data_IF_697958551576
#
_entry.id   IF_697958551576
#
_cell.length_a   1.000
_cell.length_b   1.000
_cell.length_c   1.000
_cell.angle_alpha   90.00
_cell.angle_beta   90.00
_cell.angle_gamma   90.00
#
_symmetry.space_group_name_H-M   'P 1'
#
loop_
_entity.id
_entity.type
_entity.pdbx_description
1 polymer ?
#
# COMPACT_ATOMS: atom_id res chain seq x y z
N UNK A 1 11.39 8.86 -39.06
CA UNK A 1 10.20 8.85 -38.73
C UNK A 1 9.35 9.60 -38.60
N UNK A 2 7.61 8.96 -39.07
CA UNK A 2 6.55 9.98 -38.97
C UNK A 2 6.21 10.69 -37.88
N UNK A 3 6.42 11.63 -37.65
CA UNK A 3 5.83 12.30 -36.21
C UNK A 3 4.42 12.25 -36.06
N UNK A 4 3.91 11.77 -34.48
CA UNK A 4 3.34 10.97 -33.71
C UNK A 4 1.88 11.75 -33.94
N UNK A 5 1.06 11.73 -34.76
CA UNK A 5 -0.09 12.02 -34.44
C UNK A 5 -0.57 11.57 -33.35
N UNK A 6 -0.96 12.78 -32.20
CA UNK A 6 -1.53 12.98 -31.17
C UNK A 6 -2.78 12.10 -31.42
N UNK A 7 -2.94 10.83 -30.80
CA UNK A 7 -4.46 10.23 -31.22
C UNK A 7 -5.07 10.89 -30.33
N UNK A 8 -6.11 11.84 -30.26
CA UNK A 8 -7.01 12.32 -29.62
C UNK A 8 -8.07 11.55 -29.15
N UNK A 9 -8.29 11.16 -28.00
CA UNK A 9 -9.42 10.40 -27.53
C UNK A 9 -10.63 10.43 -27.98
N UNK A 10 -11.59 9.75 -28.55
CA UNK A 10 -13.01 9.77 -28.53
C UNK A 10 -13.98 10.45 -27.75
N UNK A 11 -14.50 10.99 -27.64
CA UNK A 11 -15.67 11.83 -26.64
C UNK A 11 -16.19 10.92 -25.78
N UNK A 12 -16.42 9.50 -25.91
CA UNK A 12 -16.75 8.06 -25.02
C UNK A 12 -15.95 8.13 -24.40
N UNK A 13 -14.31 7.99 -24.55
CA UNK A 13 -13.50 7.56 -23.94
C UNK A 13 -12.95 8.98 -22.88
N UNK A 14 -13.20 10.54 -22.98
CA UNK A 14 -12.69 11.02 -22.04
C UNK A 14 -13.70 11.39 -21.09
N UNK A 15 -15.59 10.88 -21.54
CA UNK A 15 -16.32 11.15 -20.42
C UNK A 15 -16.42 9.56 -18.95
N UNK A 16 -16.14 8.84 -19.73
CA UNK A 16 -15.64 7.96 -19.07
C UNK A 16 -14.49 7.60 -17.98
N UNK A 17 -13.45 7.90 -18.52
CA UNK A 17 -12.37 8.62 -18.12
C UNK A 17 -12.50 9.66 -16.63
N UNK A 18 -13.21 10.98 -17.63
CA UNK A 18 -13.85 11.89 -16.16
C UNK A 18 -14.58 10.91 -15.31
N UNK A 19 -15.41 9.97 -15.10
CA UNK A 19 -16.34 9.08 -14.44
C UNK A 19 -15.27 8.50 -13.50
N UNK A 20 -14.27 7.64 -14.04
CA UNK A 20 -13.44 6.73 -13.10
C UNK A 20 -12.75 7.96 -12.53
N UNK A 21 -11.96 8.71 -13.01
CA UNK A 21 -11.69 10.04 -12.29
C UNK A 21 -12.47 9.86 -10.77
N UNK A 22 -13.79 10.12 -10.99
CA UNK A 22 -14.46 10.81 -10.05
C UNK A 22 -14.46 9.72 -8.68
N UNK A 23 -14.71 8.63 -9.43
CA UNK A 23 -15.22 7.29 -8.89
C UNK A 23 -14.16 7.28 -7.61
N UNK A 24 -12.71 7.42 -8.71
CA UNK A 24 -11.44 7.22 -7.73
C UNK A 24 -10.87 7.93 -6.49
N UNK A 25 -11.74 9.37 -6.49
CA UNK A 25 -11.57 10.54 -5.80
C UNK A 25 -12.42 10.46 -4.45
N UNK A 26 -13.74 9.70 -4.65
CA UNK A 26 -14.58 9.28 -4.10
C UNK A 26 -14.42 8.15 -3.11
N UNK A 27 -13.68 7.12 -3.98
CA UNK A 27 -12.93 5.72 -2.98
C UNK A 27 -11.64 6.41 -2.25
N UNK A 28 -11.25 7.22 -2.83
CA UNK A 28 -9.91 7.76 -2.08
C UNK A 28 -10.22 8.33 -0.60
N UNK A 29 -11.19 8.86 -0.50
CA UNK A 29 -12.51 9.55 0.73
C UNK A 29 -12.60 8.48 1.58
N UNK A 30 -13.10 7.20 1.19
CA UNK A 30 -12.65 6.23 1.69
C UNK A 30 -11.59 5.55 2.43
N UNK A 31 -10.53 5.59 1.38
CA UNK A 31 -9.46 4.28 1.66
C UNK A 31 -8.32 5.13 2.67
N UNK A 32 -8.78 7.02 2.33
CA UNK A 32 -7.92 7.79 3.46
C UNK A 32 -7.75 6.81 4.95
N UNK A 33 -9.32 6.51 5.29
CA UNK A 33 -9.82 6.88 6.79
C UNK A 33 -9.61 4.99 7.61
N UNK A 34 -9.01 4.06 6.53
CA UNK A 34 -8.54 3.02 6.57
C UNK A 34 -6.90 2.82 6.17
N UNK A 35 -6.35 3.82 5.70
CA UNK A 35 -4.79 4.19 5.50
C UNK A 35 -4.25 3.26 6.48
N UNK A 36 -2.90 2.93 6.06
CA UNK A 36 -1.98 2.22 7.55
C UNK A 36 -2.00 2.94 8.88
N UNK A 37 -1.06 4.17 8.62
CA UNK A 37 -1.37 5.06 9.84
C UNK A 37 -2.09 6.10 9.92
N UNK A 38 -2.82 6.38 9.26
CA UNK A 38 -4.22 6.48 9.63
C UNK A 38 -5.24 6.05 10.73
N UNK A 39 -5.53 4.97 10.11
CA UNK A 39 -6.08 3.49 11.28
C UNK A 39 -5.40 3.47 12.19
N UNK A 40 -4.04 2.91 12.12
CA UNK A 40 -3.50 3.16 13.63
C UNK A 40 -3.29 4.05 14.34
N UNK A 41 -3.10 5.28 14.33
CA UNK A 41 -3.31 6.48 15.38
C UNK A 41 -4.43 6.62 15.44
N UNK A 42 -6.07 6.26 14.63
CA UNK A 42 -7.59 6.43 15.38
C UNK A 42 -7.21 5.16 16.30
N UNK A 43 -6.71 3.84 15.90
CA UNK A 43 -7.24 2.71 16.72
C UNK A 43 -6.12 2.97 18.15
N UNK A 44 -4.84 3.74 17.98
CA UNK A 44 -4.23 4.06 19.31
C UNK A 44 -5.13 5.35 20.12
N UNK A 45 -5.47 5.87 19.65
CA UNK A 45 -6.21 6.78 20.49
C UNK A 45 -7.84 6.70 21.11
N UNK A 46 -8.44 5.89 20.13
CA UNK A 46 -10.01 5.88 20.61
C UNK A 46 -9.58 4.56 21.65
N UNK A 47 -8.88 3.75 21.50
CA UNK A 47 -8.92 2.30 22.22
C UNK A 47 -7.45 2.61 23.24
N UNK A 48 -7.18 3.40 23.86
CA UNK A 48 -5.87 3.82 24.27
C UNK A 48 -6.05 2.74 25.64
N UNK A 49 -6.83 2.31 25.90
CA UNK A 49 -7.35 1.70 27.37
C UNK A 49 -7.49 0.52 27.40
N UNK A 50 -7.61 0.20 26.18
CA UNK A 50 -7.56 -1.78 26.02
C UNK A 50 -5.79 -2.00 25.62
N UNK A 51 -5.85 -3.44 26.73
CA UNK A 51 -4.46 -4.25 26.34
C UNK A 51 -3.96 -4.75 25.83
N UNK A 52 -4.68 -4.83 24.58
CA UNK A 52 -4.33 -5.50 23.03
C UNK A 52 -4.14 -4.51 22.12
N UNK A 53 -4.38 -2.92 22.20
CA UNK A 53 -4.26 -2.07 21.49
C UNK A 53 -2.97 -1.87 20.35
N UNK A 54 -1.92 -1.98 21.24
CA UNK A 54 -0.54 -1.86 20.33
C UNK A 54 -0.49 -3.13 19.37
N UNK A 55 -0.96 -4.45 19.64
CA UNK A 55 -1.25 -5.07 18.92
C UNK A 55 -2.06 -4.99 17.24
N UNK A 56 -3.53 -4.47 17.70
CA UNK A 56 -3.71 -3.93 17.60
C UNK A 56 -3.46 -2.71 15.58
N UNK A 57 -2.82 -1.95 16.72
CA UNK A 57 -1.63 -0.78 16.12
C UNK A 57 -1.13 -2.05 14.96
N UNK A 58 -0.33 -2.66 15.46
CA UNK A 58 0.43 -3.66 14.27
C UNK A 58 -0.20 -4.14 13.35
N UNK A 59 -1.60 -4.45 13.68
CA UNK A 59 -2.19 -5.56 12.77
C UNK A 59 -2.17 -4.77 11.57
N UNK A 60 -3.28 -3.15 11.89
CA UNK A 60 -4.11 -2.29 10.93
C UNK A 60 -3.29 -1.94 10.28
N UNK A 61 -1.56 -1.42 10.78
CA UNK A 61 -0.55 -1.01 10.01
C UNK A 61 0.03 -1.80 9.05
N UNK A 62 0.00 -3.07 8.99
CA UNK A 62 0.44 -4.27 8.48
C UNK A 62 -0.99 -5.11 6.92
N UNK A 63 -1.94 -3.92 7.56
CA UNK A 63 -3.35 -5.17 6.79
C UNK A 63 -2.87 -4.46 4.98
N UNK A 64 -2.19 -3.51 4.76
CA UNK A 64 -2.17 -2.88 3.31
C UNK A 64 -1.03 -3.89 2.47
N UNK A 65 -0.57 -4.27 3.42
CA UNK A 65 0.83 -5.26 2.66
C UNK A 65 0.34 -7.13 3.03
N UNK A 66 -0.33 -7.12 3.96
CA UNK A 66 -0.89 -8.52 4.16
C UNK A 66 -1.94 -8.62 3.69
N UNK A 67 -3.05 -8.21 2.77
CA UNK A 67 -4.15 -7.89 2.10
C UNK A 67 -3.73 -8.64 0.58
N UNK A 68 -2.40 -8.18 0.01
CA UNK A 68 -2.02 -8.61 -0.80
C UNK A 68 -2.02 -10.26 -1.20
N UNK A 69 -1.77 -10.72 0.00
CA UNK A 69 -1.83 -12.77 -0.34
C UNK A 69 -3.43 -13.07 -1.08
N UNK A 70 -4.34 -12.18 -0.79
CA UNK A 70 -5.13 -12.66 -1.77
C UNK A 70 -5.71 -12.18 -3.17
N UNK A 71 -4.73 -11.68 -3.68
CA UNK A 71 -4.56 -11.02 -4.86
C UNK A 71 -4.67 -12.23 -6.25
N UNK A 72 -4.21 -13.63 -5.47
CA UNK A 72 -4.73 -14.76 -6.74
C UNK A 72 -5.92 -14.96 -6.22
N UNK A 73 -6.61 -15.03 -5.12
CA UNK A 73 -7.91 -15.41 -4.95
C UNK A 73 -8.78 -14.02 -6.14
N UNK A 74 -8.44 -12.95 -5.87
CA UNK A 74 -9.37 -12.03 -6.63
C UNK A 74 -8.77 -12.27 -8.63
N UNK A 75 -7.86 -12.69 -8.44
CA UNK A 75 -7.71 -12.57 -10.19
C UNK A 75 -8.15 -14.20 -10.75
N UNK A 76 -8.62 -15.11 -10.11
CA UNK A 76 -9.42 -16.46 -9.92
C UNK A 76 -10.68 -16.03 -10.19
N UNK A 77 -11.28 -15.22 -9.22
CA UNK A 77 -12.74 -14.48 -9.28
C UNK A 77 -12.88 -13.62 -10.45
N UNK A 78 -12.20 -13.24 -10.86
CA UNK A 78 -12.28 -11.86 -11.85
C UNK A 78 -12.57 -12.78 -13.42
N UNK A 79 -11.65 -14.00 -13.53
CA UNK A 79 -11.66 -15.34 -14.72
C UNK A 79 -12.79 -15.79 -15.04
N UNK A 80 -13.35 -15.15 -16.40
CA UNK A 80 -14.75 -15.68 -17.29
C UNK A 80 -16.09 -14.83 -16.36
N UNK A 81 -16.11 -13.72 -15.78
CA UNK A 81 -16.84 -12.50 -15.39
C UNK A 81 -16.31 -11.22 -16.03
N UNK A 82 -17.65 -10.63 -15.71
CA UNK A 82 -17.63 -9.15 -16.30
C UNK A 82 -17.31 -8.48 -15.02
N UNK A 83 -15.99 -7.75 -15.66
CA UNK A 83 -15.05 -7.02 -14.74
C UNK A 83 -15.21 -5.92 -13.83
N UNK A 84 -16.00 -4.94 -14.62
CA UNK A 84 -16.99 -3.90 -13.88
C UNK A 84 -17.71 -4.34 -13.04
N UNK A 85 -18.76 -5.54 -13.59
CA UNK A 85 -19.81 -6.16 -12.00
C UNK A 85 -18.76 -6.28 -10.94
N UNK A 86 -17.90 -6.98 -10.75
CA UNK A 86 -16.80 -7.28 -10.08
C UNK A 86 -16.36 -5.97 -8.91
N UNK A 87 -15.80 -5.17 -9.78
CA UNK A 87 -14.79 -4.26 -9.37
C UNK A 87 -16.39 -3.71 -8.46
N UNK A 88 -17.31 -3.12 -8.78
CA UNK A 88 -18.88 -2.18 -8.32
C UNK A 88 -18.45 -3.18 -6.81
N UNK A 89 -18.71 -4.70 -7.33
CA UNK A 89 -19.22 -5.26 -6.00
C UNK A 89 -18.46 -5.21 -4.68
N UNK A 90 -17.16 -5.07 -5.13
CA UNK A 90 -16.14 -4.88 -4.32
C UNK A 90 -15.86 -3.59 -4.05
N UNK A 91 -16.32 -2.60 -4.79
CA UNK A 91 -16.01 -1.08 -4.11
C UNK A 91 -16.91 -1.10 -3.38
N UNK A 92 -18.00 -1.64 -2.89
CA UNK A 92 -19.60 -1.16 -2.13
C UNK A 92 -18.80 -2.56 -1.07
N UNK A 93 -18.90 -3.01 -1.27
CA UNK A 93 -18.17 -4.19 -0.27
C UNK A 93 -17.10 -3.28 0.64
N UNK A 94 -16.34 -2.81 0.23
CA UNK A 94 -15.47 -2.16 0.26
C UNK A 94 -15.55 -0.66 1.44
N UNK A 95 -16.87 -0.01 1.14
CA UNK A 95 -17.36 1.37 1.39
C UNK A 95 -18.30 0.34 2.82
N UNK A 96 -18.81 -0.20 2.44
CA UNK A 96 -19.86 -0.53 3.53
C UNK A 96 -18.99 -0.90 4.56
N UNK A 97 -17.93 -1.88 4.42
CA UNK A 97 -16.43 -2.34 5.69
C UNK A 97 -16.15 -1.22 6.38
N UNK A 98 -15.65 0.18 5.51
CA UNK A 98 -15.19 1.25 6.11
C UNK A 98 -16.64 1.84 6.97
N UNK A 99 -17.76 1.77 6.49
CA UNK A 99 -18.82 2.09 7.17
C UNK A 99 -19.26 1.82 8.73
N UNK A 100 -18.43 0.14 8.61
CA UNK A 100 -19.16 -0.66 9.33
C UNK A 100 -17.88 -0.03 11.31
N UNK A 101 -17.04 0.72 10.83
CA UNK A 101 -16.35 1.46 11.69
C UNK A 101 -17.21 2.02 12.81
N UNK A 102 -17.82 3.35 12.18
CA UNK A 102 -18.91 4.39 12.73
C UNK A 102 -19.78 3.36 13.87
N UNK A 103 -20.28 2.01 13.90
CA UNK A 103 -21.03 1.45 14.55
C UNK A 103 -19.96 0.50 16.01
N UNK A 104 -18.49 0.78 15.92
CA UNK A 104 -17.94 0.01 16.61
C UNK A 104 -18.37 0.61 18.03
N UNK A 105 -18.08 0.06 19.10
CA UNK A 105 -18.55 0.30 20.20
C UNK A 105 -16.75 0.29 20.97
N UNK A 106 -16.84 0.93 22.57
CA UNK A 106 -15.56 1.26 23.17
C UNK A 106 -15.53 0.12 23.64
N UNK A 107 -14.23 -0.11 24.12
CA UNK A 107 -13.43 -1.36 25.06
C UNK A 107 -13.25 -2.44 23.66
N UNK A 108 -12.89 -4.12 24.34
CA UNK A 108 -12.28 -4.78 23.70
C UNK A 108 -13.28 -5.54 22.30
N UNK A 109 -14.78 -5.49 22.41
CA UNK A 109 -14.91 -5.85 21.56
C UNK A 109 -15.02 -5.22 20.02
N UNK A 110 -15.26 -3.51 20.43
CA UNK A 110 -14.90 -2.71 19.42
C UNK A 110 -13.89 -2.47 19.11
N UNK A 111 -12.70 -2.51 19.94
CA UNK A 111 -11.47 -3.04 18.85
C UNK A 111 -11.19 -4.44 17.71
N UNK A 112 -11.74 -5.52 18.32
CA UNK A 112 -12.02 -6.10 17.68
C UNK A 112 -12.69 -5.90 16.16
N UNK A 113 -13.80 -5.71 16.61
CA UNK A 113 -14.60 -5.18 15.13
C UNK A 113 -13.94 -3.85 14.56
N UNK A 114 -13.14 -3.08 15.40
CA UNK A 114 -12.58 -2.13 14.01
C UNK A 114 -11.70 -2.68 13.47
N UNK A 115 -10.42 -3.51 13.78
CA UNK A 115 -9.72 -3.91 13.07
C UNK A 115 -10.31 -4.92 12.33
N UNK A 116 -11.25 -5.64 12.31
CA UNK A 116 -12.03 -6.39 11.51
C UNK A 116 -12.28 -5.75 10.64
N UNK A 117 -13.14 -4.94 10.69
CA UNK A 117 -13.13 -4.26 9.31
C UNK A 117 -12.26 -3.52 8.79
N UNK A 118 -11.24 -2.81 9.33
CA UNK A 118 -10.02 -2.09 8.46
C UNK A 118 -9.31 -3.64 7.49
N UNK A 119 -8.95 -4.61 8.01
CA UNK A 119 -8.45 -6.02 7.35
C UNK A 119 -9.52 -6.19 6.34
N UNK A 120 -10.85 -6.10 6.92
CA UNK A 120 -11.52 -6.63 5.55
C UNK A 120 -12.14 -5.48 4.53
N UNK A 121 -11.73 -4.03 4.78
CA UNK A 121 -11.65 -3.06 3.76
C UNK A 121 -10.31 -2.59 3.40
N UNK A 122 -9.53 -3.28 3.11
CA UNK A 122 -8.10 -3.45 2.83
C UNK A 122 -7.81 -4.38 1.81
N UNK A 123 -8.52 -5.50 2.56
CA UNK A 123 -9.09 -7.38 1.69
C UNK A 123 -9.63 -6.94 0.20
N UNK A 124 -10.45 -5.98 0.51
CA UNK A 124 -11.25 -5.57 -0.81
C UNK A 124 -10.56 -4.83 -1.63
N UNK A 125 -10.13 -3.89 -0.62
CA UNK A 125 -9.05 -3.19 -1.58
C UNK A 125 -8.87 -3.62 -2.58
N UNK A 126 -7.67 -4.74 -2.27
CA UNK A 126 -6.88 -5.60 -2.78
C UNK A 126 -7.71 -6.47 -3.92
N UNK A 127 -8.51 -6.76 -4.09
CA UNK A 127 -9.20 -7.05 -5.15
C UNK A 127 -9.40 -6.03 -5.71
N UNK A 128 -10.58 -4.60 -5.76
CA UNK A 128 -10.68 -4.00 -6.40
C UNK A 128 -9.09 -3.26 -7.54
N UNK A 129 -8.03 -3.36 -6.58
CA UNK A 129 -6.63 -2.96 -7.39
C UNK A 129 -6.18 -3.82 -8.64
N UNK A 130 -6.53 -5.18 -8.26
CA UNK A 130 -5.80 -6.65 -9.23
C UNK A 130 -6.96 -6.41 -10.42
N UNK A 131 -8.43 -6.90 -10.11
CA UNK A 131 -9.56 -6.52 -11.30
C UNK A 131 -9.42 -5.72 -12.00
N UNK A 132 -8.80 -4.00 -11.51
CA UNK A 132 -8.92 -3.12 -12.27
C UNK A 132 -7.65 -2.71 -13.03
N UNK A 133 -6.61 -3.24 -12.55
CA UNK A 133 -5.38 -3.70 -13.94
C UNK A 133 -5.95 -3.95 -15.21
N UNK A 134 -6.73 -4.96 -15.61
CA UNK A 134 -7.17 -5.99 -16.41
C UNK A 134 -8.05 -4.73 -16.92
N UNK A 135 -8.97 -4.20 -16.51
CA UNK A 135 -9.57 -2.96 -17.03
C UNK A 135 -9.17 -1.90 -17.74
N UNK A 136 -8.09 -1.30 -17.12
CA UNK A 136 -7.16 -0.40 -17.15
C UNK A 136 -6.64 -0.71 -18.83
N UNK A 137 -5.75 -1.91 -18.77
CA UNK A 137 -5.30 -2.53 -20.07
C UNK A 137 -5.77 -2.44 -21.04
N UNK A 138 -7.21 -3.34 -20.78
CA UNK A 138 -7.92 -3.26 -22.30
C UNK A 138 -9.15 -1.87 -22.15
N UNK A 139 -8.98 -0.73 -21.47
CA UNK A 139 -9.16 0.25 -21.84
C UNK A 139 -8.66 1.60 -22.68
N UNK A 140 -7.05 1.39 -21.80
CA UNK A 140 -6.46 2.34 -22.51
C UNK A 140 -5.05 1.61 -23.50
N UNK A 141 -5.29 1.98 -24.30
CA UNK A 141 -3.68 1.98 -25.30
C UNK A 141 -2.53 1.86 -24.29
N UNK A 142 -1.58 1.00 -24.89
CA UNK A 142 -0.23 1.32 -23.94
C UNK A 142 0.71 2.90 -24.15
N UNK A 143 0.50 3.27 -25.16
CA UNK A 143 0.63 4.86 -25.35
C UNK A 143 0.66 6.01 -24.22
N UNK A 144 -0.76 5.51 -23.62
CA UNK A 144 -1.34 6.75 -23.20
C UNK A 144 -1.95 5.92 -21.48
N UNK A 145 -1.71 4.93 -21.65
CA UNK A 145 -1.72 4.35 -20.61
C UNK A 145 -1.15 4.68 -19.32
N UNK A 146 -0.43 4.87 -18.81
CA UNK A 146 0.76 5.34 -17.74
C UNK A 146 0.11 6.64 -17.64
N UNK A 147 0.13 7.61 -18.64
CA UNK A 147 -0.58 9.07 -18.37
C UNK A 147 -1.98 9.16 -18.04
N UNK A 148 -2.80 8.48 -18.29
CA UNK A 148 -3.95 8.04 -17.90
C UNK A 148 -4.27 7.74 -16.36
N UNK A 149 -3.42 6.48 -16.19
CA UNK A 149 -3.96 6.01 -14.77
C UNK A 149 -2.71 6.61 -14.14
N UNK A 150 -1.58 7.10 -14.41
CA UNK A 150 -0.83 8.17 -13.70
C UNK A 150 -1.95 9.39 -12.77
N UNK A 151 -2.70 10.15 -14.00
CA UNK A 151 -3.66 11.33 -13.07
C UNK A 151 -4.84 10.34 -12.00
N UNK A 152 -5.13 8.94 -12.64
CA UNK A 152 -6.41 8.68 -11.28
C UNK A 152 -5.79 8.32 -10.46
N UNK A 153 -4.41 8.16 -10.47
CA UNK A 153 -3.58 7.47 -9.13
C UNK A 153 -3.19 8.50 -8.10
N UNK A 154 -2.77 10.30 -8.79
CA UNK A 154 -2.70 11.36 -8.31
C UNK A 154 -3.86 11.85 -7.25
N UNK A 155 -5.06 11.89 -8.57
CA UNK A 155 -6.26 12.50 -8.04
C UNK A 155 -7.04 11.58 -6.57
N UNK A 156 -6.59 10.49 -6.53
CA UNK A 156 -6.61 9.26 -5.21
C UNK A 156 -5.83 9.77 -4.75
N UNK A 157 -4.47 9.88 -4.73
CA UNK A 157 -4.00 10.19 -3.63
C UNK A 157 -3.78 11.42 -2.80
N UNK A 158 -4.10 12.32 -3.47
CA UNK A 158 -4.91 13.58 -2.79
C UNK A 158 -6.04 13.55 -2.02
N UNK A 159 -7.55 12.84 -2.58
CA UNK A 159 -8.31 12.26 -1.60
C UNK A 159 -7.77 11.78 -0.37
N UNK A 160 -7.34 10.63 -0.57
CA UNK A 160 -6.67 9.86 0.81
C UNK A 160 -5.86 10.58 1.36
N UNK A 161 -5.12 11.90 1.13
CA UNK A 161 -4.06 12.59 1.66
C UNK A 161 -4.97 13.35 2.61
N UNK A 162 -6.39 14.08 2.16
CA UNK A 162 -7.63 14.97 2.35
C UNK A 162 -7.97 14.31 3.58
N UNK A 163 -8.68 12.99 3.04
CA UNK A 163 -8.91 12.21 4.09
C UNK A 163 -8.95 12.14 5.40
N UNK A 164 -6.99 11.63 5.33
CA UNK A 164 -6.13 11.24 6.62
C UNK A 164 -6.50 12.68 7.18
N UNK A 165 -5.99 14.20 6.62
CA UNK A 165 -5.84 14.99 7.24
C UNK A 165 -7.26 15.25 7.81
N UNK A 166 -8.52 15.23 7.71
CA UNK A 166 -9.71 15.06 8.33
C UNK A 166 -9.96 14.28 9.46
N UNK A 167 -9.25 13.12 9.52
CA UNK A 167 -9.40 12.15 10.18
C UNK A 167 -8.60 13.34 11.79
N UNK A 168 -7.01 13.30 11.50
CA UNK A 168 -6.51 14.11 12.05
C UNK A 168 -7.09 14.99 13.12
N UNK A 169 -6.90 16.03 12.19
CA UNK A 169 -8.02 17.00 12.68
C UNK A 169 -9.33 16.45 14.01
N UNK A 170 -10.12 16.06 13.26
CA UNK A 170 -11.10 15.47 13.99
C UNK A 170 -10.94 15.08 15.50
N UNK A 171 -10.15 14.61 15.11
CA UNK A 171 -9.68 13.42 17.07
C UNK A 171 -8.69 14.78 17.59
N UNK A 172 -8.67 15.55 17.03
CA UNK A 172 -7.83 16.73 18.03
C UNK A 172 -8.80 17.94 18.29
N UNK A 173 -9.61 18.05 17.44
CA UNK A 173 -10.42 19.68 17.84
C UNK A 173 -11.79 18.80 18.80
N UNK A 174 -11.74 17.39 18.81
CA UNK A 174 -12.77 16.82 19.53
C UNK A 174 -14.77 17.57 19.48
N UNK A 175 -14.50 18.08 17.77
CA UNK A 175 -15.21 18.81 17.50
C UNK A 175 -16.56 17.81 16.62
N UNK A 176 -16.30 17.09 16.22
CA UNK A 176 -17.13 15.77 15.59
C UNK A 176 -16.50 14.61 15.84
N UNK A 177 -17.51 13.76 16.31
CA UNK A 177 -16.85 12.52 16.54
C UNK A 177 -16.60 11.64 15.13
N UNK A 178 -15.01 11.10 15.49
CA UNK A 178 -14.28 10.28 13.97
C UNK A 178 -15.65 9.38 13.25
N UNK A 179 -16.56 8.51 14.06
CA UNK A 179 -17.54 8.08 13.30
C UNK A 179 -18.43 8.53 12.28
N UNK A 180 -18.79 9.42 12.27
CA UNK A 180 -18.94 10.41 11.46
C UNK A 180 -18.43 10.93 10.14
N UNK A 181 -17.27 10.79 10.23
CA UNK A 181 -15.98 10.55 9.39
C UNK A 181 -16.31 8.96 8.10
N UNK A 182 -16.13 8.30 9.36
CA UNK A 182 -16.84 6.77 8.65
C UNK A 182 -18.13 6.74 7.95
N UNK A 183 -18.70 7.12 8.25
CA UNK A 183 -20.01 7.51 7.60
C UNK A 183 -20.16 8.08 6.38
N UNK A 184 -19.05 9.06 6.50
CA UNK A 184 -19.11 10.17 5.19
C UNK A 184 -18.25 9.37 4.00
N UNK A 185 -17.02 8.66 4.69
CA UNK A 185 -16.45 7.51 3.60
C UNK A 185 -17.42 6.62 3.23
N UNK A 186 -18.02 6.12 3.87
CA UNK A 186 -19.02 5.06 3.06
C UNK A 186 -19.98 5.08 2.11
N UNK A 187 -20.40 6.79 2.25
CA UNK A 187 -21.80 7.28 1.52
C UNK A 187 -20.71 7.91 0.30
N UNK A 188 -19.62 8.39 0.49
CA UNK A 188 -18.55 8.74 -0.84
C UNK A 188 -18.07 7.57 -1.46
N UNK A 189 -17.87 6.42 -0.95
CA UNK A 189 -17.58 5.34 -1.27
C UNK A 189 -18.30 4.35 -2.25
N UNK A 190 -19.27 4.62 -2.09
CA UNK A 190 -20.49 3.59 -2.08
C UNK A 190 -20.86 4.73 -3.44
N UNK A 191 -20.94 6.23 -3.52
CA UNK A 191 -20.94 7.00 -4.84
C UNK A 191 -20.42 6.67 -5.49
N UNK A 192 -18.73 6.51 -5.07
CA UNK A 192 -18.09 5.88 -6.33
C UNK A 192 -18.17 4.37 -6.97
N UNK A 193 -18.60 3.88 -6.44
CA UNK A 193 -18.95 2.45 -6.92
C UNK A 193 -20.25 2.61 -7.70
N UNK A 194 -21.30 3.35 -7.62
CA UNK A 194 -22.31 3.84 -8.30
C UNK A 194 -22.42 4.43 -9.93
N UNK A 195 -21.04 5.50 -9.46
CA UNK A 195 -20.31 6.43 -10.80
C UNK A 195 -19.55 5.23 -12.02
N UNK A 196 -18.90 4.21 -10.84
CA UNK A 196 -18.06 3.06 -11.83
C UNK A 196 -19.21 2.12 -12.37
N UNK A 197 -20.12 1.97 -11.77
CA UNK A 197 -21.49 0.44 -12.53
C UNK A 197 -21.19 1.19 -14.12
N UNK A 198 -21.08 2.38 -14.25
CA UNK A 198 -21.69 3.17 -15.75
C UNK A 198 -20.13 3.03 -16.36
N UNK A 199 -18.78 2.09 -16.06
CA UNK A 199 -18.13 1.81 -17.04
C UNK A 199 -18.09 0.90 -17.78
N UNK A 200 -17.39 0.96 -18.74
CA UNK A 200 -17.44 -0.37 -20.07
C UNK A 200 -16.28 -0.76 -20.29
N UNK A 201 -15.51 -1.95 -20.57
CA UNK A 201 -14.70 -2.97 -21.04
C UNK A 201 -14.50 -2.87 -22.76
N UNK A 202 -13.73 -1.97 -23.13
CA UNK A 202 -13.67 -2.04 -24.55
C UNK A 202 -13.38 -3.36 -24.98
N UNK A 203 -14.25 -4.62 -25.91
CA UNK A 203 -13.80 -5.59 -26.30
C UNK A 203 -14.52 -6.82 -25.06
N UNK A 204 -15.20 -6.36 -24.54
CA UNK A 204 -15.36 -7.28 -23.30
C UNK A 204 -15.38 -8.66 -23.36
N UNK A 205 -16.71 -8.88 -24.75
CA UNK A 205 -17.28 -10.12 -25.03
C UNK A 205 -16.29 -11.04 -25.56
N UNK A 206 -14.71 -10.80 -26.33
CA UNK A 206 -14.09 -10.99 -27.06
C UNK A 206 -13.02 -11.94 -25.75
N UNK A 207 -13.09 -10.80 -24.84
CA UNK A 207 -12.38 -10.94 -23.62
C UNK A 207 -12.90 -12.45 -22.98
N UNK A 208 -13.74 -12.14 -22.69
CA UNK A 208 -14.72 -13.08 -22.27
C UNK A 208 -14.72 -14.77 -22.88
N UNK A 209 -14.82 -14.42 -24.35
CA UNK A 209 -14.76 -15.44 -25.06
C UNK A 209 -13.53 -16.46 -24.91
N UNK A 210 -12.35 -16.02 -25.11
CA UNK A 210 -10.99 -15.85 -24.95
C UNK A 210 -10.55 -16.63 -23.74
N UNK A 211 -11.27 -16.36 -22.44
CA UNK A 211 -11.15 -16.83 -21.28
C UNK A 211 -11.53 -18.04 -21.28
N UNK A 212 -13.19 -18.04 -21.54
CA UNK A 212 -14.00 -19.44 -21.73
C UNK A 212 -13.22 -20.59 -22.81
N UNK A 213 -12.57 -20.08 -23.51
CA UNK A 213 -11.97 -20.97 -24.84
C UNK A 213 -10.47 -21.70 -24.09
N UNK A 214 -9.67 -20.92 -23.29
CA UNK A 214 -9.19 -21.14 -22.74
C UNK A 214 -8.96 -22.02 -21.68
N UNK A 215 -10.05 -22.21 -20.87
CA UNK A 215 -10.01 -23.22 -20.14
C UNK A 215 -9.54 -22.38 -18.52
N UNK A 216 -9.51 -22.99 -17.26
CA UNK A 216 -9.03 -22.65 -16.29
C UNK A 216 -7.99 -22.05 -16.69
N UNK A 217 -7.77 -20.75 -16.18
CA UNK A 217 -6.28 -20.03 -16.71
C UNK A 217 -5.53 -20.76 -15.95
N UNK A 218 -3.83 -21.25 -16.18
CA UNK A 218 -2.58 -21.99 -15.37
C UNK A 218 -2.76 -22.14 -14.42
N UNK A 219 -2.03 -23.28 -14.22
CA UNK A 219 -1.99 -23.58 -12.52
C UNK A 219 -2.31 -23.00 -11.48
N UNK A 220 -3.24 -22.98 -10.97
CA UNK A 220 -3.47 -21.76 -9.72
C UNK A 220 -1.99 -21.80 -8.80
N UNK A 221 -1.78 -20.48 -8.58
CA UNK A 221 -0.55 -20.03 -7.27
C UNK A 221 -0.71 -21.06 -6.17
N UNK A 222 0.25 -21.77 -6.07
CA UNK A 222 0.51 -22.95 -4.97
C UNK A 222 1.59 -22.66 -4.26
N UNK A 223 1.87 -23.18 -2.95
CA UNK A 223 2.90 -23.18 -2.33
C UNK A 223 3.96 -24.07 -3.20
N UNK A 224 3.52 -24.98 -3.86
CA UNK A 224 4.20 -25.77 -4.29
C UNK A 224 5.36 -24.99 -5.33
N UNK A 225 4.35 -24.45 -6.53
CA UNK A 225 5.10 -23.41 -7.41
C UNK A 225 5.66 -22.04 -6.62
N UNK A 226 5.27 -21.68 -5.66
CA UNK A 226 6.11 -20.41 -5.08
C UNK A 226 7.81 -21.56 -4.74
N UNK A 227 7.72 -22.28 -4.14
CA UNK A 227 9.17 -23.21 -3.55
C UNK A 227 9.93 -23.77 -5.12
N UNK A 228 9.58 -23.83 -5.51
CA UNK A 228 9.52 -24.95 -7.21
C UNK A 228 10.37 -23.44 -8.34
N UNK A 229 9.24 -21.76 -7.75
CA UNK A 229 10.28 -20.91 -8.64
C UNK A 229 11.54 -20.66 -7.58
N UNK A 230 11.27 -20.49 -6.97
CA UNK A 230 12.54 -20.41 -5.69
C UNK A 230 13.98 -21.21 -5.78
N UNK A 231 13.71 -22.17 -5.81
CA UNK A 231 14.53 -23.22 -6.33
C UNK A 231 15.34 -23.47 -7.54
N UNK A 232 14.41 -23.18 -8.44
CA UNK A 232 14.75 -22.92 -9.92
C UNK A 232 15.81 -21.59 -10.49
N UNK A 233 15.64 -20.87 -9.49
CA UNK A 233 16.33 -19.35 -10.04
C UNK A 233 16.76 -19.13 -8.41
N UNK A 234 18.28 -19.43 -8.66
CA UNK A 234 18.62 -18.99 -6.99
C UNK A 234 18.73 -17.20 -7.34
N UNK A 235 19.07 -16.57 -8.65
CA UNK A 235 19.53 -14.91 -8.32
C UNK A 235 17.77 -14.06 -7.44
N UNK A 236 16.95 -14.58 -8.38
CA UNK A 236 15.66 -14.06 -8.05
C UNK A 236 15.27 -14.74 -6.36
N UNK A 237 15.74 -16.07 -6.13
CA UNK A 237 15.97 -16.20 -4.56
C UNK A 237 16.38 -15.15 -3.59
N UNK A 238 17.53 -14.97 -3.96
CA UNK A 238 18.34 -14.32 -3.61
C UNK A 238 18.04 -12.29 -3.20
N UNK A 239 17.52 -12.22 -4.33
CA UNK A 239 16.59 -10.97 -4.71
C UNK A 239 15.54 -10.62 -3.17
N UNK A 240 14.85 -12.15 -3.39
CA UNK A 240 13.67 -11.83 -2.57
C UNK A 240 13.71 -12.20 -0.75
N UNK A 241 14.89 -12.90 -0.52
CA UNK A 241 15.86 -13.15 0.83
C UNK A 241 15.73 -11.54 1.16
N UNK A 242 16.76 -10.90 0.26
CA UNK A 242 17.06 -9.23 1.03
C UNK A 242 15.73 -8.34 0.61
N UNK A 243 15.07 -8.50 0.01
CA UNK A 243 13.68 -8.10 0.03
C UNK A 243 12.72 -7.76 1.27
N UNK A 244 12.87 -9.50 1.66
CA UNK A 244 12.27 -9.90 2.57
C UNK A 244 13.06 -9.18 3.85
N UNK A 245 14.28 -8.92 4.33
CA UNK A 245 14.57 -7.87 5.45
C UNK A 245 14.32 -6.73 5.26
N UNK A 246 14.54 -6.20 3.86
CA UNK A 246 14.63 -4.88 3.63
C UNK A 246 12.89 -4.47 3.62
N UNK A 247 12.24 -5.24 2.97
CA UNK A 247 10.84 -4.87 3.45
C UNK A 247 10.09 -5.06 5.06
N UNK A 248 10.48 -5.79 5.44
CA UNK A 248 9.99 -6.32 7.18
C UNK A 248 10.66 -4.67 8.10
N UNK A 249 12.09 -4.38 7.77
CA UNK A 249 11.97 -3.06 8.51
C UNK A 249 11.24 -1.88 7.94
N UNK A 250 11.18 -1.83 6.46
CA UNK A 250 10.12 -0.61 6.31
C UNK A 250 8.73 -1.02 6.77
N UNK A 251 7.92 -1.95 6.69
CA UNK A 251 6.65 -2.59 7.20
C UNK A 251 6.66 -2.15 8.88
N UNK A 252 7.89 -2.70 9.90
CA UNK A 252 7.83 -2.28 11.00
C UNK A 252 7.63 -0.85 11.68
N UNK A 253 8.42 0.15 10.70
CA UNK A 253 8.70 1.21 11.68
C UNK A 253 7.01 1.88 11.66
N UNK A 254 6.31 1.66 10.41
CA UNK A 254 4.92 2.87 11.20
C UNK A 254 4.25 2.44 12.22
N UNK A 255 4.20 1.18 12.60
CA UNK A 255 3.62 0.69 13.71
C UNK A 255 4.29 1.53 15.33
N UNK A 256 5.80 1.23 15.12
CA UNK A 256 6.66 1.52 16.03
C UNK A 256 6.70 2.89 16.69
N UNK A 257 6.45 4.18 14.96
CA UNK A 257 6.38 4.96 14.90
C UNK A 257 4.84 5.91 15.92
N UNK A 258 3.92 4.78 15.26
CA UNK A 258 2.68 5.66 16.02
C UNK A 258 2.51 5.41 17.60
N UNK A 259 3.04 4.46 17.89
CA UNK A 259 3.73 3.63 19.64
C UNK A 259 4.62 5.46 20.03
N UNK A 260 5.85 5.41 19.51
CA UNK A 260 6.54 6.73 19.96
C UNK A 260 6.14 7.52 20.07
N UNK A 261 5.38 8.05 18.86
CA UNK A 261 4.63 9.60 19.02
C UNK A 261 3.49 9.73 19.70
N UNK A 262 2.70 8.50 20.20
CA UNK A 262 1.53 8.80 21.08
C UNK A 262 2.18 8.63 22.40
N UNK A 263 3.04 7.69 22.80
CA UNK A 263 3.21 7.66 23.96
C UNK A 263 4.67 7.99 24.75
N UNK A 264 5.83 8.51 23.95
CA UNK A 264 6.86 8.63 24.49
C UNK A 264 6.95 10.33 23.87
N UNK A 265 6.64 10.50 22.87
CA UNK A 265 6.42 12.07 22.20
C UNK A 265 5.29 12.88 22.53
N UNK A 266 4.57 12.28 22.71
CA UNK A 266 3.04 12.97 22.97
C UNK A 266 2.49 13.61 21.74
N UNK A 267 2.83 13.61 20.61
CA UNK A 267 2.67 14.40 19.78
C UNK A 267 0.80 13.93 19.40
N UNK A 268 -0.02 14.97 19.11
CA UNK A 268 -0.89 15.07 18.91
C UNK A 268 -1.33 14.02 17.46
N UNK A 269 -2.56 14.16 17.03
CA UNK A 269 -2.91 12.78 16.23
C UNK A 269 -2.77 13.67 15.23
N UNK A 270 -3.57 14.60 14.51
CA UNK A 270 -3.44 16.14 13.85
C UNK A 270 -2.18 15.65 13.22
N UNK A 271 -1.00 15.91 14.05
CA UNK A 271 0.77 16.02 13.43
C UNK A 271 1.14 14.53 13.37
N UNK A 272 0.72 13.59 14.44
CA UNK A 272 1.20 11.97 13.97
C UNK A 272 0.68 11.53 12.48
N UNK A 273 -0.57 11.66 12.21
CA UNK A 273 -1.58 11.97 10.97
C UNK A 273 -0.57 12.40 9.57
N UNK A 274 -0.05 13.73 10.05
CA UNK A 274 0.39 14.47 9.09
C UNK A 274 1.85 13.89 8.53
N UNK A 275 2.62 13.37 9.52
CA UNK A 275 3.74 13.01 9.56
C UNK A 275 4.40 11.57 8.66
N UNK A 276 2.94 10.50 9.26
CA UNK A 276 3.16 9.20 8.95
C UNK A 276 2.02 9.11 7.27
N UNK A 277 0.93 9.76 7.14
CA UNK A 277 0.11 9.68 5.98
C UNK A 277 0.56 10.73 5.26
N UNK A 278 -0.23 11.59 5.74
CA UNK A 278 -0.16 13.33 4.43
C UNK A 278 0.94 13.53 3.76
N UNK A 279 1.88 13.48 4.28
CA UNK A 279 3.34 14.45 4.06
C UNK A 279 4.01 12.97 2.90
N UNK A 280 3.98 11.80 3.28
CA UNK A 280 4.34 10.92 2.44
C UNK A 280 3.54 10.75 1.20
N UNK A 281 2.25 10.83 1.41
CA UNK A 281 1.06 10.40 0.50
C UNK A 281 1.19 12.03 -0.62
N UNK A 282 1.79 12.78 -0.14
CA UNK A 282 1.63 14.25 -1.04
C UNK A 282 3.07 14.26 -1.89
N UNK A 283 4.17 13.68 -1.64
CA UNK A 283 4.79 13.83 -1.85
C UNK A 283 5.43 12.64 -2.69
N UNK A 284 5.17 11.38 -2.65
CA UNK A 284 4.82 10.50 -3.72
C UNK A 284 4.81 10.81 -5.12
N UNK A 285 3.72 11.37 -5.18
CA UNK A 285 3.15 11.91 -6.97
C UNK A 285 4.31 12.97 -7.22
N UNK A 286 5.04 13.91 -6.62
CA UNK A 286 6.40 14.72 -6.46
C UNK A 286 7.59 13.94 -7.30
N UNK A 287 7.67 13.07 -5.97
CA UNK A 287 9.26 12.27 -6.64
C UNK A 287 8.95 11.13 -7.37
N UNK A 288 7.65 10.61 -8.02
CA UNK A 288 7.71 9.30 -8.70
C UNK A 288 8.28 9.68 -10.52
N UNK A 289 8.72 10.58 -10.67
CA UNK A 289 8.89 11.13 -12.04
C UNK A 289 10.60 10.66 -11.96
N UNK A 290 11.06 11.40 -11.12
CA UNK A 290 12.69 11.25 -10.79
C UNK A 290 12.96 9.79 -10.83
N UNK A 291 12.25 8.66 -9.99
CA UNK A 291 12.56 7.48 -9.65
C UNK A 291 12.04 6.55 -11.07
N UNK A 292 11.24 6.83 -11.46
CA UNK A 292 11.16 6.48 -13.06
C UNK A 292 11.75 5.93 -13.95
N UNK A 293 12.23 7.87 -13.84
CA UNK A 293 13.48 7.59 -15.01
C UNK A 293 14.97 6.72 -14.00
N UNK A 294 15.10 6.83 -13.57
CA UNK A 294 16.31 5.58 -12.63
C UNK A 294 15.96 4.35 -12.42
N UNK A 295 14.60 4.11 -12.81
CA UNK A 295 14.02 2.44 -13.11
C UNK A 295 13.97 2.42 -14.38
N UNK A 296 13.77 3.11 -15.27
CA UNK A 296 13.73 3.06 -16.86
C UNK A 296 15.04 2.65 -17.38
N UNK A 297 15.50 1.92 -17.87
CA UNK A 297 17.04 0.99 -18.50
C UNK A 297 18.14 0.88 -17.78
N UNK A 298 17.61 0.26 -16.16
CA UNK A 298 18.30 -0.29 -15.29
C UNK A 298 17.61 -1.28 -14.74
N UNK A 299 18.28 -2.53 -14.58
CA UNK A 299 18.31 -3.93 -13.92
C UNK A 299 17.57 -3.62 -11.79
N UNK A 300 16.26 -4.29 -11.52
CA UNK A 300 15.43 -4.00 -10.39
C UNK A 300 16.76 -4.00 -9.42
N UNK A 301 17.91 -4.74 -9.50
CA UNK A 301 18.76 -4.94 -8.47
C UNK A 301 19.70 -3.78 -8.71
N UNK A 302 20.22 -3.23 -9.65
CA UNK A 302 20.51 -1.71 -9.75
C UNK A 302 19.61 -0.44 -9.28
N UNK A 303 18.62 -0.25 -9.60
CA UNK A 303 17.13 -0.34 -9.21
C UNK A 303 17.46 -0.05 -7.81
N UNK A 304 17.29 -0.98 -7.37
CA UNK A 304 16.77 -1.15 -5.56
C UNK A 304 18.69 -1.07 -4.80
N UNK A 305 19.65 -1.28 -5.61
CA UNK A 305 20.75 -0.69 -4.70
C UNK A 305 20.76 0.71 -4.18
N UNK A 306 20.09 1.67 -5.00
CA UNK A 306 20.10 3.39 -4.81
C UNK A 306 19.21 3.66 -4.30
N UNK A 307 17.92 2.92 -4.54
CA UNK A 307 16.09 3.20 -3.76
C UNK A 307 16.27 2.95 -2.40
N UNK A 308 17.10 1.60 -2.18
CA UNK A 308 17.31 1.13 -0.47
C UNK A 308 18.00 1.82 0.21
N UNK A 309 18.91 3.09 -0.26
CA UNK A 309 19.53 3.95 0.58
C UNK A 309 18.17 5.26 1.01
N UNK A 310 17.98 5.67 0.20
CA UNK A 310 16.78 6.83 -0.05
C UNK A 310 15.78 6.18 1.66
N UNK A 311 15.39 4.86 1.50
CA UNK A 311 14.53 4.76 2.49
C UNK A 311 14.97 4.27 3.72
N UNK A 312 16.69 3.95 3.50
CA UNK A 312 17.24 3.87 5.10
C UNK A 312 17.60 5.63 5.28
N UNK A 313 17.76 6.55 4.81
CA UNK A 313 18.05 7.51 4.85
C UNK A 313 16.72 8.61 5.78
N UNK A 314 15.58 7.86 4.94
CA UNK A 314 14.32 8.45 5.56
C UNK A 314 13.99 7.97 7.28
N UNK A 315 14.05 6.49 7.39
CA UNK A 315 14.02 5.78 8.77
C UNK A 315 15.39 6.39 9.74
N UNK A 316 16.38 6.41 8.99
CA UNK A 316 17.40 7.14 9.80
C UNK A 316 17.09 8.85 10.13
N UNK A 317 16.34 9.56 9.50
CA UNK A 317 15.64 11.12 9.86
C UNK A 317 14.78 10.95 10.91
N UNK A 318 13.67 9.38 10.67
CA UNK A 318 12.94 9.10 11.88
C UNK A 318 13.65 9.42 12.83
N UNK A 319 14.18 8.31 13.25
CA UNK A 319 14.73 7.74 14.01
C UNK A 319 15.67 8.79 14.78
N UNK A 320 16.44 9.41 14.54
CA UNK A 320 17.49 10.44 14.95
C UNK A 320 16.13 12.08 15.36
N UNK A 321 15.21 11.91 14.66
CA UNK A 321 14.08 13.00 14.95
C UNK A 321 13.81 12.89 16.03
N UNK A 322 13.32 11.26 16.09
CA UNK A 322 12.52 10.66 17.60
C UNK A 322 13.62 11.32 19.27
N UNK A 323 14.82 10.32 18.81
CA UNK A 323 16.11 10.59 19.59
C UNK A 323 16.53 11.80 20.24
N UNK A 324 16.90 12.53 19.33
CA UNK A 324 16.98 14.27 19.61
C UNK A 324 15.29 14.87 19.86
N UNK A 325 14.60 14.35 20.04
CA UNK A 325 13.07 15.31 20.36
C UNK A 325 13.07 16.21 18.87
N UNK A 326 13.53 15.83 17.79
CA UNK A 326 13.45 17.28 16.65
C UNK A 326 12.25 17.44 15.92
N UNK A 327 11.24 18.30 15.65
CA UNK A 327 10.30 17.97 14.90
C UNK A 327 10.32 18.51 13.62
N UNK A 328 11.57 19.58 13.37
CA UNK A 328 12.13 19.48 11.81
C UNK A 328 12.88 18.40 11.41
N UNK A 329 13.46 17.81 11.95
CA UNK A 329 13.81 16.24 11.29
C UNK A 329 13.02 15.11 11.90
N UNK A 330 11.91 15.29 11.96
CA UNK A 330 10.87 14.33 11.58
C UNK A 330 10.04 14.48 10.10
N UNK A 331 9.66 16.36 10.15
CA UNK A 331 9.22 16.47 9.24
C UNK A 331 9.91 15.80 7.46
N UNK A 332 11.65 16.34 7.71
CA UNK A 332 12.51 15.55 6.74
C UNK A 332 12.28 14.19 6.58
N UNK A 333 12.26 13.78 7.63
CA UNK A 333 11.79 12.44 7.13
C UNK A 333 10.68 11.72 7.04
N UNK A 334 9.76 12.47 6.86
CA UNK A 334 8.43 12.11 6.17
C UNK A 334 8.58 12.62 5.36
N UNK A 335 8.84 13.63 4.25
CA UNK A 335 9.45 13.76 3.04
C UNK A 335 10.16 12.36 2.92
N UNK A 336 11.17 12.74 3.10
CA UNK A 336 12.47 11.38 2.31
C UNK A 336 11.25 10.44 2.35
N UNK A 337 10.72 9.72 3.64
CA UNK A 337 9.96 8.69 3.96
C UNK A 337 8.96 8.74 2.50
N UNK A 338 8.09 9.86 1.84
CA UNK A 338 7.44 9.79 0.77
C UNK A 338 8.25 9.48 -0.28
N UNK A 339 9.10 10.28 -0.56
CA UNK A 339 10.00 10.15 -1.91
C UNK A 339 10.62 8.18 -1.97
N UNK A 340 10.96 7.94 -0.80
CA UNK A 340 11.53 6.76 -0.70
C UNK A 340 10.22 6.08 -1.40
N UNK A 341 8.94 5.65 -0.65
CA UNK A 341 8.27 5.07 -0.95
C UNK A 341 7.98 5.13 -3.33
N UNK A 342 7.48 6.36 -3.33
CA UNK A 342 7.53 6.79 -4.83
C UNK A 342 8.37 5.26 -5.43
N UNK A 343 9.53 5.08 -4.73
CA UNK A 343 10.92 4.45 -5.66
C UNK A 343 10.26 3.28 -5.56
N UNK A 344 10.09 2.60 -4.02
CA UNK A 344 9.76 1.95 -3.44
C UNK A 344 8.48 0.72 -4.42
N UNK A 345 7.74 1.61 -4.37
CA UNK A 345 5.95 1.42 -5.38
C UNK A 345 6.58 0.70 -7.04
N UNK A 346 7.43 1.42 -7.40
CA UNK A 346 8.00 0.72 -8.62
C UNK A 346 8.80 -0.52 -8.89
N UNK A 347 9.72 -0.50 -7.98
CA UNK A 347 10.00 -1.43 -8.26
C UNK A 347 9.58 -2.51 -7.40
N UNK A 348 8.70 -2.40 -6.61
CA UNK A 348 7.72 -3.56 -6.29
C UNK A 348 6.46 -3.84 -7.64
N UNK A 349 6.10 -3.04 -7.88
CA UNK A 349 5.36 -3.50 -9.25
C UNK A 349 5.98 -3.84 -9.98
N UNK A 350 6.92 -3.70 -10.48
CA UNK A 350 7.91 -3.73 -11.68
C UNK A 350 8.94 -5.01 -11.55
N UNK A 351 9.59 -4.92 -10.53
CA UNK A 351 11.32 -5.57 -10.46
C UNK A 351 10.49 -6.91 -10.44
N UNK A 352 9.77 -7.88 -10.57
CA UNK A 352 9.88 -9.27 -10.79
C UNK A 352 10.09 -9.60 -12.50
N UNK A 353 9.98 -8.39 -13.39
CA UNK A 353 9.46 -8.68 -14.42
C UNK A 353 11.40 -9.26 -15.07
N UNK A 354 12.30 -8.62 -14.40
CA UNK A 354 13.38 -8.34 -14.57
C UNK A 354 13.92 -9.92 -14.42
N UNK A 355 13.87 -10.56 -13.36
CA UNK A 355 13.62 -12.29 -13.49
C UNK A 355 13.33 -13.30 -14.16
N UNK A 356 11.76 -12.63 -14.45
CA UNK A 356 11.08 -13.42 -15.23
C UNK A 356 10.97 -13.72 -16.63
N UNK A 357 11.47 -15.22 -17.10
CA UNK A 357 11.17 -15.56 -18.37
C UNK A 357 9.78 -15.02 -19.27
N UNK A 358 9.67 -15.00 -20.65
CA UNK A 358 8.54 -14.57 -21.23
C UNK A 358 7.28 -15.67 -21.03
N UNK A 359 6.37 -15.39 -20.59
CA UNK A 359 5.33 -16.05 -20.30
C UNK A 359 4.56 -16.54 -18.45
N UNK A 360 6.29 -16.36 -17.61
CA UNK A 360 6.27 -16.74 -16.39
C UNK A 360 5.94 -15.60 -15.34
N UNK A 361 6.00 -13.80 -15.97
CA UNK A 361 5.98 -12.68 -15.21
C UNK A 361 4.82 -13.35 -13.89
N UNK A 362 3.54 -13.71 -14.03
CA UNK A 362 2.68 -13.53 -13.63
C UNK A 362 3.10 -14.72 -11.86
N UNK A 363 3.67 -15.35 -12.22
CA UNK A 363 4.24 -16.64 -11.56
C UNK A 363 4.88 -16.02 -10.50
N UNK A 364 6.20 -15.27 -11.13
CA UNK A 364 7.01 -15.11 -10.07
C UNK A 364 6.35 -13.24 -9.33
N UNK A 365 5.39 -13.13 -10.21
CA UNK A 365 4.65 -11.80 -8.97
C UNK A 365 3.60 -12.55 -7.64
N UNK A 366 2.94 -13.56 -8.08
CA UNK A 366 2.84 -14.05 -6.88
C UNK A 366 3.67 -14.46 -6.20
N UNK A 367 5.15 -15.29 -5.92
CA UNK A 367 6.14 -15.38 -5.01
C UNK A 367 6.09 -14.08 -4.07
N UNK A 368 6.28 -13.05 -5.36
CA UNK A 368 6.80 -11.39 -4.26
C UNK A 368 5.65 -11.21 -3.33
N UNK A 369 3.87 -10.93 -4.27
CA UNK A 369 2.84 -10.55 -3.20
C UNK A 369 2.59 -11.48 -2.04
N UNK A 370 3.02 -12.73 -2.33
CA UNK A 370 2.70 -13.67 -0.81
C UNK A 370 3.58 -13.17 -0.31
N UNK A 371 5.03 -13.47 -0.45
CA UNK A 371 6.56 -13.22 0.57
C UNK A 371 5.82 -11.56 1.46
N UNK A 372 5.43 -10.78 0.43
CA UNK A 372 5.11 -9.12 1.01
C UNK A 372 3.58 -9.57 2.19
N UNK A 373 3.14 -10.07 1.82
CA UNK A 373 1.73 -10.80 2.26
C UNK A 373 2.17 -11.22 3.85
N UNK A 374 3.27 -12.28 3.98
CA UNK A 374 3.91 -12.95 4.62
C UNK A 374 4.77 -11.59 5.72
N UNK A 375 5.25 -10.85 5.43
CA UNK A 375 5.70 -10.04 6.11
C UNK A 375 4.90 -8.90 6.65
N UNK A 376 3.63 -8.40 5.73
CA UNK A 376 2.48 -7.27 6.61
C UNK A 376 2.20 -7.95 6.94
N UNK A 377 1.43 -9.54 7.79
CA UNK A 377 1.30 -9.85 8.99
C UNK A 377 2.26 -10.04 10.49
N UNK A 378 3.44 -10.44 9.98
CA UNK A 378 4.58 -10.73 10.96
C UNK A 378 5.43 -9.36 11.42
N UNK A 379 5.86 -8.30 10.51
CA UNK A 379 6.64 -7.13 10.79
C UNK A 379 6.11 -6.68 11.84
N UNK A 380 5.04 -6.09 11.04
CA UNK A 380 4.53 -5.00 12.54
C UNK A 380 4.27 -5.39 13.75
N UNK A 381 3.77 -6.43 14.13
CA UNK A 381 3.42 -7.20 14.69
C UNK A 381 5.06 -7.14 15.81
N UNK A 382 5.94 -7.75 14.84
CA UNK A 382 7.42 -8.58 15.85
C UNK A 382 8.20 -6.77 16.19
N UNK A 383 7.79 -5.69 15.68
CA UNK A 383 8.11 -4.23 15.76
C UNK A 383 7.45 -4.09 17.23
N UNK A 384 6.03 -4.09 17.48
CA UNK A 384 5.49 -3.69 18.40
C UNK A 384 5.93 -4.54 19.94
N UNK A 385 6.06 -6.09 19.57
CA UNK A 385 6.22 -6.89 20.64
C UNK A 385 7.52 -6.28 21.26
N UNK A 386 8.99 -6.28 19.92
CA UNK A 386 9.99 -5.07 20.45
C UNK A 386 10.07 -3.72 20.97
N UNK A 387 9.37 -2.95 20.96
CA UNK A 387 8.90 -1.67 21.26
C UNK A 387 8.50 -1.79 22.87
N UNK A 388 7.17 -2.90 23.41
CA UNK A 388 6.89 -3.29 24.65
C UNK A 388 7.56 -3.91 25.47
N UNK A 389 8.32 -4.67 24.69
CA UNK A 389 9.34 -5.63 25.56
C UNK A 389 10.53 -4.51 26.48
N UNK A 390 11.29 -3.59 25.54
CA UNK A 390 12.10 -2.54 26.02
C UNK A 390 11.37 -1.71 26.58
N UNK A 391 10.11 -1.25 26.56
CA UNK A 391 9.40 -0.01 27.66
C UNK A 391 8.86 -0.86 29.20
N UNK A 392 8.96 -2.70 28.98
CA UNK A 392 8.75 -2.81 30.41
C UNK A 392 9.77 -3.69 30.78
N UNK A 393 10.81 -3.50 29.84
CA UNK A 393 12.15 -3.81 30.86
C UNK A 393 12.75 -2.58 31.43
N UNK A 394 12.40 -1.13 30.72
CA UNK A 394 12.42 0.12 31.75
C UNK A 394 11.86 1.29 30.62
N UNK A 395 11.01 2.03 31.51
CA UNK A 395 10.50 2.44 30.83
C UNK A 395 11.04 3.65 30.31
N UNK A 396 10.54 4.26 28.71
CA UNK A 396 10.80 5.38 28.14
C UNK A 396 12.10 4.79 26.96
N UNK A 397 12.38 3.36 27.59
CA UNK A 397 13.50 3.42 26.58
C UNK A 397 12.88 2.36 24.83
N UNK A 398 11.75 2.25 24.36
CA UNK A 398 10.81 1.70 24.02
C UNK A 398 11.24 2.74 22.53
N UNK A 399 11.90 3.56 22.32
CA UNK A 399 12.25 3.87 21.22
C UNK A 399 13.42 3.79 20.47
N UNK A 400 14.03 3.09 21.07
CA UNK A 400 15.04 1.94 20.95
C UNK A 400 14.95 1.05 19.71
N UNK A 401 13.57 0.17 19.71
CA UNK A 401 12.79 -0.69 19.11
C UNK A 401 13.20 0.38 17.50
N UNK A 402 13.02 1.12 17.48
CA UNK A 402 13.25 1.92 15.62
C UNK A 402 14.83 1.35 15.33
N UNK A 403 15.29 1.11 15.95
CA UNK A 403 16.48 0.69 15.50
C UNK A 403 16.79 -0.56 14.95
N UNK A 404 15.87 -1.77 15.21
CA UNK A 404 15.41 -2.68 14.87
C UNK A 404 15.06 -2.53 12.94
N UNK A 405 14.09 -1.91 12.79
CA UNK A 405 13.58 -1.48 11.53
C UNK A 405 14.73 -0.81 10.70
N UNK A 406 15.30 0.09 11.09
CA UNK A 406 16.95 1.27 10.56
C UNK A 406 17.65 0.04 10.48
N UNK A 407 18.39 -0.97 10.98
CA UNK A 407 19.18 -1.89 10.68
C UNK A 407 18.65 -2.81 9.74
N UNK A 408 17.37 -3.65 9.75
CA UNK A 408 16.65 -4.67 8.63
C UNK A 408 16.70 -3.36 7.21
N UNK A 409 16.51 -2.52 7.17
CA UNK A 409 16.18 -1.74 6.29
C UNK A 409 17.72 -1.63 5.55
N UNK A 410 18.72 -1.00 6.28
CA UNK A 410 20.34 -1.16 5.93
C UNK A 410 20.72 -2.46 5.42
N UNK A 411 20.49 -3.26 6.31
CA UNK A 411 21.26 -4.59 6.34
C UNK A 411 20.79 -5.23 4.50
N UNK A 412 18.88 -5.08 4.15
CA UNK A 412 18.63 -5.52 3.03
C UNK A 412 19.16 -4.51 1.68
N UNK A 413 19.47 -2.95 2.28
CA UNK A 413 20.01 -2.13 1.26
C UNK A 413 21.27 -2.28 0.83
N UNK A 414 22.71 -2.91 1.60
CA UNK A 414 23.51 -3.51 1.57
C UNK A 414 23.24 -4.90 0.95
N UNK A 415 22.46 -5.40 0.69
CA UNK A 415 22.49 -7.26 -0.02
C UNK A 415 22.29 -6.54 -1.53
N UNK A 416 21.52 -5.50 -1.34
CA UNK A 416 21.30 -5.32 -2.85
C UNK A 416 22.39 -4.47 -3.69
N UNK A 417 23.52 -4.22 -2.54
CA UNK A 417 24.20 -3.68 -2.90
C UNK A 417 25.48 -4.66 -3.56
N UNK A 418 25.48 -5.76 -2.72
CA UNK A 418 26.66 -7.11 -2.68
C UNK A 418 26.02 -7.75 -3.97
N UNK A 419 24.33 -7.99 -4.33
CA UNK A 419 24.09 -8.17 -5.61
C UNK A 419 24.35 -7.30 -6.75
N UNK A 420 24.56 -6.40 -6.76
CA UNK A 420 24.93 -4.96 -8.04
C UNK A 420 26.02 -5.59 -8.13
N UNK A 421 27.38 -5.58 -7.04
CA UNK A 421 28.68 -6.06 -7.37
C UNK A 421 28.84 -7.28 -8.18
N UNK A 422 28.28 -8.01 -8.01
CA UNK A 422 28.11 -9.52 -8.62
C UNK A 422 27.07 -9.06 -9.79
N UNK A 423 26.16 -8.72 -10.27
CA UNK A 423 26.05 -7.98 -11.27
C UNK A 423 26.75 -7.33 -12.91
N UNK A 424 27.76 -7.04 -12.39
CA UNK A 424 29.09 -6.43 -12.75
C UNK A 424 29.94 -7.31 -13.92
N UNK A 425 29.66 -6.98 -15.25
CA UNK A 425 30.99 -7.55 -15.67
C UNK A 425 32.44 -7.65 -15.36
#
# INVERSE_FOLDING_TARGET
MPEGRTVQPSALAEGMFRREILSWALLGLALGLVEAATAAVLVKQHYAAVYAVNIAVALVSGAPAFSNILSFVWANLAHGRTRVRLVVILQAGFALTVGCVAFASSGTRGLIFTVGSIIAARVLWGGILTVRAAIWSANYPRNVLARMTGRIVIVNAVAVASSAALVGWALEARAVDARWLYGGGMVAGLAGAWLYRAMRVRREFRLLAAEAASGPTSEPFSLGMLTQILREDPAYREYMFWMGIFGAGNLMLTAQLVLVFSELMHLTSALQIALLAVVPLITQPIFMPWWARLFDGSHVVRYRSRQGWALVLASAAMCLGVFVQSLPLLWIGSVLLGSAQAGANLGWNLGHNDFASVGRAQHYMGVHVTLTGLRGGLAPPLGVLAYEALQHWRPGTGSYALVLPLLMTAAGALGFNRMRAALAP
#
